data_IF_337268821400
#
_entry.id   IF_337268821400
#
_cell.length_a   1.000
_cell.length_b   1.000
_cell.length_c   1.000
_cell.angle_alpha   90.00
_cell.angle_beta   90.00
_cell.angle_gamma   90.00
#
_symmetry.space_group_name_H-M   'P 1'
#
loop_
_entity.id
_entity.type
_entity.pdbx_description
1 polymer ?
#
# COMPACT_ATOMS: atom_id res chain seq x y z
N UNK A 1 11.85 16.22 2.08
CA UNK A 1 12.38 15.49 2.10
C UNK A 1 12.34 14.73 2.88
N UNK A 2 11.93 13.53 3.26
CA UNK A 2 12.48 12.77 4.81
C UNK A 2 13.60 12.33 4.46
N UNK A 3 15.28 12.32 5.55
CA UNK A 3 15.87 11.24 5.11
C UNK A 3 15.32 10.00 5.50
N UNK A 4 15.84 8.81 5.15
CA UNK A 4 15.49 7.54 4.80
C UNK A 4 14.15 7.15 4.84
N UNK A 5 13.33 8.09 3.90
CA UNK A 5 12.08 7.79 3.05
C UNK A 5 12.37 6.93 1.67
N UNK A 6 11.40 5.82 1.77
CA UNK A 6 11.51 5.04 0.65
C UNK A 6 10.67 5.97 -0.41
N UNK A 7 11.29 6.42 -1.47
CA UNK A 7 10.99 6.84 -3.37
C UNK A 7 12.13 6.72 -3.54
N UNK A 8 11.27 6.48 -5.09
CA UNK A 8 12.07 6.55 -6.18
C UNK A 8 13.14 8.23 -6.40
N UNK A 9 13.97 7.87 -7.63
CA UNK A 9 14.77 9.27 -7.95
C UNK A 9 13.64 10.66 -8.56
N UNK A 10 13.48 11.89 -8.61
CA UNK A 10 12.91 12.65 -8.58
C UNK A 10 12.92 13.15 -10.49
N UNK A 11 14.76 12.54 -10.50
CA UNK A 11 15.32 13.20 -11.36
C UNK A 11 14.77 12.23 -12.90
N UNK A 12 14.55 11.07 -12.36
CA UNK A 12 13.97 9.72 -13.45
C UNK A 12 12.46 10.03 -13.28
N UNK A 13 11.65 10.17 -12.56
CA UNK A 13 10.52 9.89 -12.63
C UNK A 13 10.02 11.40 -12.03
N UNK A 14 9.95 12.56 -12.23
CA UNK A 14 9.48 13.73 -11.94
C UNK A 14 8.36 14.15 -12.07
N UNK A 15 7.72 14.63 -10.94
CA UNK A 15 6.05 15.02 -10.61
C UNK A 15 5.03 15.70 -12.12
N UNK A 16 6.09 16.45 -12.50
CA UNK A 16 5.66 17.47 -14.02
C UNK A 16 5.21 16.18 -15.50
N UNK A 17 5.79 15.16 -15.05
CA UNK A 17 5.67 14.11 -15.95
C UNK A 17 4.13 13.09 -15.86
N UNK A 18 3.99 13.09 -14.51
CA UNK A 18 2.65 12.54 -13.71
C UNK A 18 1.91 12.50 -14.61
N UNK A 19 0.39 11.80 -14.53
CA UNK A 19 -0.20 12.01 -14.85
C UNK A 19 -1.63 12.06 -13.91
N UNK A 20 -2.43 13.40 -13.22
CA UNK A 20 -2.83 13.88 -12.00
C UNK A 20 -4.19 13.40 -12.12
N UNK A 21 -4.41 12.32 -10.91
CA UNK A 21 -5.61 11.87 -10.58
C UNK A 21 -6.21 12.71 -9.56
N UNK A 22 -6.60 13.82 -9.83
CA UNK A 22 -7.68 14.16 -8.44
C UNK A 22 -9.00 13.47 -8.08
N UNK A 23 -9.10 13.93 -6.77
CA UNK A 23 -9.97 13.06 -6.20
C UNK A 23 -10.66 13.56 -4.99
N UNK A 24 -11.82 13.67 -4.81
CA UNK A 24 -12.55 14.07 -3.79
C UNK A 24 -12.82 13.51 -2.49
N UNK A 25 -13.29 13.77 -1.11
CA UNK A 25 -13.28 13.27 0.16
C UNK A 25 -14.31 11.79 -0.46
N UNK A 26 -13.45 10.36 -0.14
CA UNK A 26 -14.33 9.62 0.16
C UNK A 26 -14.30 8.49 -1.25
N UNK A 27 -13.17 9.03 -2.19
CA UNK A 27 -13.04 8.94 -3.41
C UNK A 27 -12.22 7.47 -3.09
N UNK A 28 -12.00 6.74 -4.13
CA UNK A 28 -10.77 5.63 -3.53
C UNK A 28 -10.22 5.34 -4.99
N UNK A 29 -8.94 5.17 -4.72
CA UNK A 29 -8.09 4.92 -5.84
C UNK A 29 -7.58 3.32 -6.00
N UNK A 30 -7.21 2.79 -6.90
CA UNK A 30 -6.78 1.56 -7.06
C UNK A 30 -5.69 1.46 -7.78
N UNK A 31 -4.95 1.03 -7.16
CA UNK A 31 -3.40 0.53 -8.26
C UNK A 31 -2.77 -0.56 -8.30
N UNK A 32 -1.45 -1.07 -9.32
CA UNK A 32 -1.22 -2.30 -8.92
C UNK A 32 0.39 -1.66 -7.74
N UNK A 33 0.99 -2.06 -7.10
CA UNK A 33 2.35 -2.22 -6.19
C UNK A 33 3.06 -1.53 -7.32
N UNK A 34 3.03 -2.06 -8.78
CA UNK A 34 3.92 -1.82 -9.77
C UNK A 34 4.10 -0.53 -10.01
N UNK A 35 2.61 0.49 -9.84
CA UNK A 35 2.41 1.67 -10.55
C UNK A 35 3.62 2.54 -9.98
N UNK A 36 4.31 3.33 -10.31
CA UNK A 36 4.97 4.80 -10.20
C UNK A 36 3.95 6.14 -9.59
N UNK A 37 3.88 6.38 -8.25
CA UNK A 37 3.48 7.13 -8.05
C UNK A 37 3.37 8.20 -7.20
N UNK A 38 3.13 9.14 -6.80
CA UNK A 38 3.47 10.15 -5.73
C UNK A 38 2.62 11.23 -5.58
N UNK A 39 2.71 12.30 -4.99
CA UNK A 39 2.40 13.12 -4.57
C UNK A 39 3.16 14.66 -4.07
N UNK A 40 1.99 15.81 -4.58
CA UNK A 40 3.24 17.00 -4.24
C UNK A 40 2.86 17.68 -2.64
N UNK A 41 3.40 18.59 -2.57
CA UNK A 41 3.43 19.48 -1.54
C UNK A 41 1.68 19.78 -1.37
N UNK A 42 1.22 19.15 0.11
CA UNK A 42 0.17 20.67 0.09
C UNK A 42 0.19 21.76 0.80
N UNK A 43 0.04 22.56 -0.23
CA UNK A 43 -0.03 23.97 0.19
C UNK A 43 -1.13 24.71 0.43
N UNK A 44 -2.27 24.02 0.69
CA UNK A 44 -3.71 24.52 1.48
C UNK A 44 -3.25 24.54 2.84
N UNK A 45 -4.58 24.94 3.34
CA UNK A 45 -4.95 25.24 4.86
C UNK A 45 -5.73 23.80 5.75
N UNK A 46 -5.32 23.20 4.87
CA UNK A 46 -6.35 21.93 5.42
C UNK A 46 -5.38 20.89 5.20
N UNK A 47 -5.42 20.05 6.28
CA UNK A 47 -5.12 18.56 5.78
C UNK A 47 -5.36 17.47 4.96
N UNK A 48 -4.68 16.90 4.52
CA UNK A 48 -4.62 15.83 3.18
C UNK A 48 -4.64 14.23 3.81
N UNK A 49 -5.52 13.83 4.63
CA UNK A 49 -6.08 12.76 4.92
C UNK A 49 -5.91 11.74 3.95
N UNK A 50 -5.24 11.18 3.99
CA UNK A 50 -5.30 9.40 2.89
C UNK A 50 -5.34 8.10 4.23
N UNK A 51 -6.11 7.34 3.76
CA UNK A 51 -6.03 5.96 4.35
C UNK A 51 -5.43 5.29 3.30
N UNK A 52 -4.04 4.43 3.79
CA UNK A 52 -3.34 3.31 2.86
C UNK A 52 -3.86 2.15 3.03
N UNK A 53 -4.67 1.14 2.31
CA UNK A 53 -4.53 -0.02 2.13
C UNK A 53 -3.85 -1.26 1.35
N UNK A 54 -2.71 -2.14 1.75
CA UNK A 54 -2.06 -2.78 0.68
C UNK A 54 -2.83 -3.98 1.32
N UNK A 55 -2.62 -4.75 -0.28
CA UNK A 55 -3.13 -6.45 -0.14
C UNK A 55 -2.80 -7.00 -0.98
N UNK A 56 -2.25 -8.06 -1.05
CA UNK A 56 -1.79 -9.07 -1.71
C UNK A 56 -2.42 -10.38 -2.02
N UNK A 57 -2.20 -11.02 -2.97
CA UNK A 57 -2.34 -12.81 -2.71
C UNK A 57 -1.64 -13.20 -1.78
N UNK A 58 -2.05 -14.31 -0.73
CA UNK A 58 -1.98 -14.70 0.46
C UNK A 58 -0.19 -15.66 0.11
N UNK A 59 -0.56 -16.32 -1.44
CA UNK A 59 0.54 -17.01 -2.26
C UNK A 59 1.30 -16.32 -2.65
N UNK A 60 1.39 -14.98 -2.77
CA UNK A 60 2.61 -14.31 -3.01
C UNK A 60 3.74 -13.70 -1.85
N UNK A 61 4.66 -14.53 -1.66
CA UNK A 61 5.51 -13.90 -0.63
C UNK A 61 6.08 -12.64 -1.02
N UNK A 62 6.34 -11.98 -0.05
CA UNK A 62 7.55 -10.89 0.07
C UNK A 62 9.33 -10.98 -0.30
N UNK A 63 9.82 -10.80 -0.91
CA UNK A 63 11.07 -11.04 -1.06
C UNK A 63 12.06 -10.42 -0.28
N UNK A 64 11.31 -9.23 -0.12
CA UNK A 64 12.03 -8.77 1.83
C UNK A 64 11.33 -8.97 3.04
N UNK A 65 11.82 -9.02 3.92
CA UNK A 65 11.18 -8.67 5.41
C UNK A 65 11.28 -7.21 5.74
N UNK A 66 10.77 -5.97 4.76
CA UNK A 66 10.52 -4.83 5.30
C UNK A 66 9.38 -4.14 5.34
N UNK A 67 9.15 -2.96 5.56
CA UNK A 67 7.67 -2.47 5.88
C UNK A 67 6.86 -3.06 6.31
N UNK A 68 6.91 -3.78 7.58
CA UNK A 68 5.92 -4.08 8.42
C UNK A 68 5.12 -3.44 8.83
N UNK A 69 3.84 -3.76 8.82
CA UNK A 69 2.76 -3.13 9.34
C UNK A 69 1.46 -3.69 10.13
N UNK A 70 0.69 -3.26 11.05
CA UNK A 70 0.06 -3.94 11.84
C UNK A 70 -0.95 -4.11 10.59
N UNK A 71 -1.43 -5.69 11.24
CA UNK A 71 -2.17 -6.59 10.60
C UNK A 71 -1.92 -6.99 9.40
N UNK A 72 -0.38 -7.03 8.61
CA UNK A 72 0.38 -7.92 7.76
C UNK A 72 0.24 -9.59 8.28
N UNK A 73 -0.04 -10.25 7.31
CA UNK A 73 -0.54 -11.43 6.99
C UNK A 73 -2.08 -11.97 7.34
N UNK A 74 -3.06 -10.70 7.86
CA UNK A 74 -4.45 -10.66 8.11
C UNK A 74 -5.27 -11.11 6.77
N UNK A 75 -6.08 -12.30 7.03
CA UNK A 75 -6.64 -12.79 5.90
C UNK A 75 -8.23 -11.62 5.70
N UNK A 76 -8.33 -11.24 4.85
CA UNK A 76 -9.50 -10.47 4.05
C UNK A 76 -10.06 -11.56 3.54
N UNK A 77 -10.32 -12.21 2.92
CA UNK A 77 -11.18 -13.33 2.33
C UNK A 77 -10.35 -14.88 1.93
N UNK A 78 -11.01 -15.60 2.33
CA UNK A 78 -10.76 -17.28 1.76
C UNK A 78 -10.04 -17.37 3.15
N UNK A 79 -9.41 -18.54 2.73
CA UNK A 79 -8.27 -19.49 3.87
C UNK A 79 -6.82 -19.03 3.41
N UNK A 80 -6.29 -18.97 4.88
CA UNK A 80 -4.64 -18.92 4.40
C UNK A 80 -4.03 -20.23 4.22
N UNK A 81 -3.53 -20.24 2.97
CA UNK A 81 -3.00 -21.36 2.44
C UNK A 81 -1.79 -21.97 3.24
N UNK A 82 -1.05 -20.82 3.89
CA UNK A 82 -0.01 -21.13 4.63
C UNK A 82 -0.21 -21.62 6.24
N UNK A 83 -1.32 -21.65 6.28
CA UNK A 83 -1.89 -21.95 8.29
C UNK A 83 -1.47 -23.04 8.10
N UNK A 84 -1.20 -23.76 9.49
CA UNK A 84 -0.54 -25.05 9.71
C UNK A 84 -2.24 -26.01 9.59
N UNK A 85 -2.34 -27.07 9.30
CA UNK A 85 -3.99 -27.74 9.63
C UNK A 85 -3.72 -28.12 10.72
N UNK A 86 -4.74 -27.73 11.63
CA UNK A 86 -5.33 -28.15 12.80
C UNK A 86 -6.37 -28.82 13.03
N UNK A 87 -6.47 -29.65 13.97
CA UNK A 87 -7.99 -30.25 14.58
C UNK A 87 -9.28 -29.41 14.11
N UNK A 88 -9.93 -29.86 14.17
CA UNK A 88 -11.47 -29.35 14.34
C UNK A 88 -11.39 -28.23 15.55
N UNK A 89 -12.10 -26.90 15.39
CA UNK A 89 -11.89 -25.81 15.88
C UNK A 89 -10.78 -25.07 16.22
N UNK A 90 -9.90 -25.15 14.90
CA UNK A 90 -8.58 -23.97 14.89
C UNK A 90 -9.81 -22.96 13.71
N UNK A 91 -9.72 -21.77 14.17
CA UNK A 91 -10.75 -21.12 13.43
C UNK A 91 -10.85 -20.05 13.19
N UNK A 92 -11.71 -19.38 13.27
CA UNK A 92 -12.48 -18.89 12.38
C UNK A 92 -11.63 -19.24 10.75
#
# INVERSE_FOLDING_TARGET
MSEGGWHLSFEKYPLSGAVPCPARAGDVLFFSYLTVHGSGLNTSSEARTTLLVQMRDPEDPALQDVHRSRGQGMMLAGTDPLAPLTGPGTGP
#
